data_IF_017806848056
#
_entry.id   IF_017806848056
#
_cell.length_a   1.000
_cell.length_b   1.000
_cell.length_c   1.000
_cell.angle_alpha   90.00
_cell.angle_beta   90.00
_cell.angle_gamma   90.00
#
_symmetry.space_group_name_H-M   'P 1'
#
loop_
_entity.id
_entity.type
_entity.pdbx_description
1 polymer ?
#
# COMPACT_ATOMS: atom_id res chain seq x y z
N UNK A 1 -15.49 -8.53 11.47
CA UNK A 1 -15.96 -8.37 9.83
C UNK A 1 -16.00 -6.69 10.10
N UNK A 2 -15.46 -6.03 9.24
CA UNK A 2 -15.15 -4.79 9.44
C UNK A 2 -16.88 -3.90 9.31
N UNK A 3 -17.17 -2.78 10.15
CA UNK A 3 -18.39 -2.51 9.36
C UNK A 3 -17.83 -1.11 8.33
N UNK A 4 -18.10 -0.88 7.09
CA UNK A 4 -17.51 0.22 6.27
C UNK A 4 -18.93 1.44 6.19
N UNK A 5 -20.35 0.82 6.30
CA UNK A 5 -21.38 1.83 6.36
C UNK A 5 -21.00 2.53 7.70
N UNK A 6 -21.23 3.95 7.52
CA UNK A 6 -20.82 4.91 8.50
C UNK A 6 -19.55 4.85 8.68
N UNK A 7 -18.86 4.50 8.69
CA UNK A 7 -17.37 4.59 9.56
C UNK A 7 -16.57 5.29 8.82
N UNK A 8 -15.88 6.15 9.69
CA UNK A 8 -14.81 7.22 9.52
C UNK A 8 -13.36 6.79 9.08
N UNK A 9 -13.64 6.81 7.70
CA UNK A 9 -11.65 6.34 6.90
C UNK A 9 -11.07 7.53 6.36
N UNK A 10 -9.90 7.04 7.02
CA UNK A 10 -8.48 7.86 5.91
C UNK A 10 -7.86 7.02 5.52
N UNK A 11 -7.78 7.75 4.26
CA UNK A 11 -6.80 7.38 2.74
C UNK A 11 -5.61 8.62 2.92
N UNK A 12 -4.73 7.88 3.14
CA UNK A 12 -3.10 8.18 2.46
C UNK A 12 -2.70 8.06 1.16
N UNK A 13 -2.23 9.30 0.34
CA UNK A 13 -1.91 9.37 -1.19
C UNK A 13 -3.43 8.59 -1.54
N UNK A 14 -4.04 9.28 -1.14
CA UNK A 14 -5.65 9.48 -1.76
C UNK A 14 -5.86 10.28 -2.69
N UNK A 15 -4.73 11.08 -3.94
CA UNK A 15 -5.26 11.86 -4.57
C UNK A 15 -5.26 10.94 -5.88
N UNK A 16 -4.67 10.00 -6.00
CA UNK A 16 -4.29 9.66 -7.09
C UNK A 16 -3.77 7.69 -7.35
N UNK A 17 -4.63 7.29 -8.46
CA UNK A 17 -4.15 5.81 -8.36
C UNK A 17 -5.07 4.86 -7.25
N UNK A 18 -4.16 4.11 -6.52
CA UNK A 18 -4.63 2.86 -5.82
C UNK A 18 -5.41 3.80 -4.68
N UNK A 19 -4.96 4.78 -4.32
CA UNK A 19 -5.51 5.28 -2.75
C UNK A 19 -6.91 6.17 -3.75
N UNK A 20 -6.80 6.48 -4.68
CA UNK A 20 -8.07 7.26 -5.06
C UNK A 20 -8.95 6.14 -5.18
N UNK A 21 -8.78 4.98 -6.20
CA UNK A 21 -9.67 4.03 -6.07
C UNK A 21 -10.06 3.59 -4.76
N UNK A 22 -9.30 3.08 -3.76
CA UNK A 22 -9.71 3.07 -2.84
C UNK A 22 -10.53 3.39 -1.60
N UNK A 23 -10.36 5.17 -1.98
CA UNK A 23 -11.45 6.45 -0.85
C UNK A 23 -12.52 6.31 -1.66
N UNK A 24 -12.85 6.18 -3.08
CA UNK A 24 -13.72 5.65 -3.86
C UNK A 24 -14.62 4.53 -3.60
N UNK A 25 -14.20 3.77 -4.07
CA UNK A 25 -14.79 2.46 -2.88
C UNK A 25 -15.12 2.18 -1.70
N UNK A 26 -14.64 3.09 -0.86
CA UNK A 26 -15.02 2.81 0.80
C UNK A 26 -16.69 3.72 0.78
N UNK A 27 -16.06 5.02 0.17
CA UNK A 27 -17.12 5.85 0.15
C UNK A 27 -18.36 5.28 -0.58
N UNK A 28 -18.69 4.64 -1.49
CA UNK A 28 -19.66 4.06 -2.39
C UNK A 28 -20.24 2.58 -1.38
N UNK A 29 -19.25 2.40 -0.67
CA UNK A 29 -19.61 0.91 0.20
C UNK A 29 -20.37 2.15 1.58
N UNK A 30 -20.65 3.50 1.74
CA UNK A 30 -21.48 4.13 2.82
C UNK A 30 -20.07 4.85 3.59
N UNK A 31 -19.10 5.00 3.20
CA UNK A 31 -18.10 5.54 4.33
C UNK A 31 -17.63 7.33 4.42
N UNK A 32 -17.58 7.33 5.08
CA UNK A 32 -17.37 9.02 5.77
C UNK A 32 -15.87 9.06 5.15
N UNK A 33 -15.12 9.44 4.09
CA UNK A 33 -13.73 9.81 3.20
C UNK A 33 -12.80 11.02 3.64
N UNK A 34 -11.93 10.46 4.37
CA UNK A 34 -10.68 11.71 4.32
C UNK A 34 -9.92 11.30 3.54
N UNK A 35 -9.34 12.62 2.56
CA UNK A 35 -8.60 11.76 2.02
C UNK A 35 -7.32 12.67 1.91
N UNK A 36 -6.15 12.28 2.07
CA UNK A 36 -5.02 12.78 2.45
C UNK A 36 -4.09 12.79 1.04
N UNK A 37 -3.41 13.58 0.63
CA UNK A 37 -2.25 13.54 -0.66
C UNK A 37 -1.38 14.93 -0.08
N UNK A 38 -0.22 14.63 -0.51
CA UNK A 38 0.85 16.11 -0.91
C UNK A 38 0.33 16.91 -1.92
N UNK A 39 -0.27 16.41 -2.78
CA UNK A 39 -1.31 17.11 -3.93
C UNK A 39 -2.21 17.58 -3.62
N UNK A 40 -2.71 18.95 -2.94
CA UNK A 40 -3.88 19.22 -2.41
C UNK A 40 -5.43 19.69 -3.01
N UNK A 41 -4.47 19.69 -4.73
CA UNK A 41 -5.84 19.97 -6.09
C UNK A 41 -6.06 18.22 -6.23
N UNK A 42 -5.06 17.47 -5.82
CA UNK A 42 -5.59 15.70 -6.44
C UNK A 42 -6.45 15.45 -4.85
N UNK A 43 -6.09 16.10 -4.03
CA UNK A 43 -7.15 15.35 -2.63
C UNK A 43 -8.30 15.83 -3.17
N UNK A 44 -8.23 17.39 -3.00
CA UNK A 44 -9.80 18.07 -3.37
C UNK A 44 -10.53 17.58 -4.18
N UNK A 45 -9.88 17.25 -5.61
CA UNK A 45 -11.06 16.76 -7.08
C UNK A 45 -11.51 15.22 -6.36
N UNK A 46 -10.88 14.47 -5.37
CA UNK A 46 -11.48 13.26 -4.92
C UNK A 46 -12.62 13.15 -3.91
N UNK A 47 -11.72 14.40 -3.23
CA UNK A 47 -13.16 14.82 -2.13
C UNK A 47 -14.08 15.43 -2.56
N UNK A 48 -14.58 16.03 -3.58
CA UNK A 48 -15.48 16.42 -4.39
C UNK A 48 -16.33 15.49 -4.52
N UNK A 49 -15.79 13.84 -5.62
CA UNK A 49 -16.22 13.48 -6.30
C UNK A 49 -16.88 11.73 -5.13
N UNK A 50 -16.13 12.10 -4.43
CA UNK A 50 -16.46 10.91 -2.88
C UNK A 50 -17.67 11.50 -2.44
N UNK A 51 -17.76 13.19 -2.03
CA UNK A 51 -18.37 13.33 -1.00
C UNK A 51 -17.81 13.80 0.43
N UNK A 52 -16.54 13.35 0.42
CA UNK A 52 -15.28 13.02 1.80
C UNK A 52 -14.76 14.79 1.88
N UNK A 53 -13.51 14.70 2.76
CA UNK A 53 -12.84 15.95 3.11
C UNK A 53 -11.28 15.46 2.47
N UNK A 54 -10.78 16.79 2.02
CA UNK A 54 -9.31 16.86 2.09
C UNK A 54 -9.07 17.11 3.02
N UNK A 55 -7.61 16.97 3.25
CA UNK A 55 -6.65 17.03 4.22
C UNK A 55 -5.21 16.67 3.66
N UNK A 56 -5.00 18.03 2.92
CA UNK A 56 -3.32 18.01 2.27
C UNK A 56 -2.42 17.51 3.31
N UNK A 57 -0.85 16.99 3.07
CA UNK A 57 -0.43 17.07 3.64
C UNK A 57 0.40 15.33 3.97
N UNK A 58 2.06 15.64 4.47
CA UNK A 58 2.96 14.64 4.32
C UNK A 58 2.48 13.60 5.80
N UNK A 59 2.18 12.74 4.77
CA UNK A 59 1.97 11.68 5.89
C UNK A 59 2.75 10.70 6.22
N UNK A 60 4.15 11.10 5.74
CA UNK A 60 5.33 10.10 6.33
C UNK A 60 5.86 11.31 7.07
N UNK A 61 6.14 12.08 7.39
CA UNK A 61 6.45 13.18 9.04
C UNK A 61 5.38 12.55 9.72
N UNK A 62 6.10 12.57 11.34
CA UNK A 62 5.32 12.36 12.52
C UNK A 62 4.60 13.41 12.46
N UNK A 63 4.70 14.66 12.36
CA UNK A 63 3.66 16.22 12.37
C UNK A 63 2.53 16.08 11.25
N UNK A 64 3.10 15.64 10.28
CA UNK A 64 1.94 15.54 9.47
C UNK A 64 1.27 14.54 9.42
N UNK A 65 1.97 13.41 10.22
CA UNK A 65 0.47 12.28 10.83
C UNK A 65 -0.17 12.54 11.94
N UNK A 66 0.51 13.15 12.70
CA UNK A 66 -0.53 14.02 13.76
C UNK A 66 -1.43 15.32 13.30
N UNK A 67 -0.89 15.69 12.60
CA UNK A 67 -2.12 16.91 11.56
C UNK A 67 -3.45 16.46 10.83
N UNK A 68 -2.90 15.17 10.24
CA UNK A 68 -3.92 14.54 9.50
C UNK A 68 -5.09 13.97 10.10
N UNK A 69 -4.84 13.23 11.66
CA UNK A 69 -5.06 12.65 12.40
C UNK A 69 -6.49 13.52 13.25
N UNK A 70 -5.76 14.75 13.78
CA UNK A 70 -6.28 15.47 14.47
C UNK A 70 -7.62 16.35 13.67
N UNK A 71 -7.19 16.41 12.11
CA UNK A 71 -8.39 17.14 11.20
C UNK A 71 -8.92 15.91 10.51
N UNK A 72 -8.41 14.81 10.60
CA UNK A 72 -9.98 14.01 10.18
C UNK A 72 -10.55 13.32 11.39
N UNK A 73 -9.89 13.73 12.84
CA UNK A 73 -11.01 13.74 13.99
C UNK A 73 -11.87 14.53 13.91
N UNK A 74 -11.81 15.80 13.73
CA UNK A 74 -12.49 17.03 13.64
C UNK A 74 -13.45 17.12 12.92
N UNK A 75 -13.42 16.42 11.15
CA UNK A 75 -14.36 16.22 10.13
C UNK A 75 -15.05 14.82 10.32
N UNK A 76 -14.80 13.48 10.53
CA UNK A 76 -15.16 12.34 11.00
C UNK A 76 -15.68 12.05 12.54
N UNK A 77 -15.28 12.97 13.35
CA UNK A 77 -15.85 12.72 14.80
C UNK A 77 -14.66 11.09 15.58
N UNK A 78 -14.75 9.98 14.70
CA UNK A 78 -13.89 8.82 14.90
C UNK A 78 -13.01 8.39 13.78
N UNK A 79 -12.39 7.89 13.83
CA UNK A 79 -11.27 7.30 12.27
C UNK A 79 -11.70 5.80 13.17
N UNK A 80 -12.42 5.10 11.89
CA UNK A 80 -12.72 3.79 12.15
C UNK A 80 -11.53 2.76 11.31
N UNK A 81 -11.44 3.24 10.30
CA UNK A 81 -10.45 2.38 9.19
C UNK A 81 -9.27 3.56 8.76
N UNK A 82 -8.09 2.92 8.84
CA UNK A 82 -7.14 3.93 8.08
C UNK A 82 -5.94 2.91 7.11
N UNK A 83 -6.10 3.84 5.62
CA UNK A 83 -5.05 3.37 4.75
C UNK A 83 -4.26 3.73 4.63
N UNK A 84 -3.09 3.03 5.34
CA UNK A 84 -2.02 3.51 5.33
C UNK A 84 -1.49 3.11 3.74
N UNK A 85 -1.63 3.87 2.74
CA UNK A 85 -1.48 3.23 1.21
C UNK A 85 -0.32 4.22 0.60
N UNK A 86 -0.26 5.69 0.64
CA UNK A 86 1.07 6.46 0.35
C UNK A 86 2.28 5.85 0.49
N UNK A 87 3.04 5.67 -0.49
CA UNK A 87 4.13 5.06 -1.05
C UNK A 87 4.44 5.77 -2.29
N UNK A 88 5.43 5.35 -2.13
CA UNK A 88 6.77 5.76 -3.28
C UNK A 88 7.85 4.67 -4.01
N UNK A 89 8.02 4.37 -5.45
CA UNK A 89 9.16 3.52 -5.90
C UNK A 89 10.20 4.66 -6.45
N UNK A 90 11.31 4.37 -5.85
CA UNK A 90 12.66 5.44 -5.61
C UNK A 90 13.78 4.09 -5.36
N UNK A 91 14.60 4.98 -6.27
CA UNK A 91 16.16 3.97 -6.43
C UNK A 91 15.91 2.70 -7.39
N UNK A 92 17.32 1.88 -7.27
CA UNK A 92 17.53 1.15 -8.37
C UNK A 92 18.18 -0.36 -7.56
N UNK A 93 19.67 -0.25 -6.58
CA UNK A 93 20.59 -0.39 -6.72
C UNK A 93 21.01 -0.10 -5.55
N UNK A 94 22.28 -0.99 -5.64
CA UNK A 94 22.80 -0.96 -3.98
C UNK A 94 23.53 0.83 -3.97
N UNK A 95 24.31 1.37 -5.01
CA UNK A 95 24.62 2.43 -5.41
C UNK A 95 23.43 3.95 -5.57
N UNK A 96 22.30 3.73 -5.11
CA UNK A 96 21.02 4.08 -4.68
C UNK A 96 21.85 5.08 -3.41
N UNK A 97 21.58 6.18 -3.72
CA UNK A 97 21.65 7.58 -2.66
C UNK A 97 21.33 7.22 -1.67
N UNK A 98 22.21 7.18 -0.35
CA UNK A 98 21.74 6.90 1.32
C UNK A 98 20.55 7.72 1.69
N UNK A 99 20.49 9.22 0.86
CA UNK A 99 18.97 9.89 1.43
C UNK A 99 17.71 9.36 0.21
N UNK A 100 17.81 8.52 -0.77
CA UNK A 100 16.80 8.27 -1.35
C UNK A 100 16.45 6.46 -0.61
N UNK A 101 17.46 5.65 -0.32
CA UNK A 101 16.77 4.73 0.77
C UNK A 101 16.16 5.42 2.49
N UNK A 102 16.75 6.47 3.04
CA UNK A 102 15.93 6.82 3.70
C UNK A 102 14.63 7.68 3.26
N UNK A 103 14.26 7.93 2.37
CA UNK A 103 13.51 8.53 1.92
C UNK A 103 12.01 7.73 1.88
N UNK A 104 12.20 6.62 0.66
CA UNK A 104 11.63 4.94 0.79
C UNK A 104 11.59 4.59 2.06
N UNK A 105 12.27 5.09 3.68
CA UNK A 105 12.19 3.96 4.48
C UNK A 105 11.07 4.52 5.17
N UNK A 106 11.01 6.27 5.33
CA UNK A 106 10.61 7.10 5.84
C UNK A 106 8.91 7.18 5.64
N UNK A 107 8.61 6.92 3.75
CA UNK A 107 7.41 7.09 3.05
C UNK A 107 6.82 5.39 3.43
N UNK A 108 7.45 4.66 2.75
CA UNK A 108 6.94 3.15 2.53
C UNK A 108 6.72 2.45 4.24
N UNK A 109 7.66 2.78 5.05
CA UNK A 109 7.89 1.99 6.57
C UNK A 109 6.98 2.73 7.44
N UNK A 110 8.53 4.11 8.39
CA UNK A 110 7.98 4.89 9.06
C UNK A 110 5.95 6.02 9.27
N UNK A 111 5.70 5.84 7.97
CA UNK A 111 4.38 6.53 7.61
C UNK A 111 3.78 5.26 8.41
N UNK A 112 3.15 3.95 8.25
CA UNK A 112 2.87 3.18 8.85
C UNK A 112 2.92 2.91 10.18
N UNK A 113 4.14 2.91 11.02
CA UNK A 113 4.59 3.04 12.11
C UNK A 113 3.94 4.01 13.15
N UNK A 114 4.20 5.34 12.35
CA UNK A 114 3.94 6.80 12.93
C UNK A 114 2.45 6.71 12.99
N UNK A 115 1.85 6.59 12.42
CA UNK A 115 -0.11 6.30 11.85
C UNK A 115 -0.54 5.47 12.75
N UNK A 116 0.07 4.20 13.16
CA UNK A 116 -0.78 3.24 14.04
C UNK A 116 -0.21 3.47 15.49
N UNK A 117 0.97 4.26 16.17
CA UNK A 117 1.17 4.87 16.82
C UNK A 117 0.40 5.87 17.35
N UNK A 118 0.00 6.60 16.62
CA UNK A 118 -1.37 8.14 17.31
C UNK A 118 -2.91 6.96 17.21
N UNK A 119 -3.62 6.03 16.49
CA UNK A 119 -4.25 5.75 16.48
C UNK A 119 -4.17 4.68 17.43
N UNK A 120 -3.65 4.10 17.81
CA UNK A 120 -3.88 2.32 18.52
C UNK A 120 -4.28 2.81 20.20
N UNK A 121 -3.51 3.88 20.60
CA UNK A 121 -4.46 4.11 21.72
C UNK A 121 -6.00 3.98 21.88
N UNK A 122 -6.50 5.17 21.56
CA UNK A 122 -8.04 4.76 21.18
C UNK A 122 -8.88 4.07 20.69
N UNK A 123 -8.16 3.06 19.36
CA UNK A 123 -8.90 1.68 19.17
C UNK A 123 -8.82 0.35 19.97
N UNK A 124 -7.76 0.84 21.37
CA UNK A 124 -7.81 -0.51 21.98
C UNK A 124 -8.25 0.33 22.97
N UNK A 125 -8.70 1.41 23.28
CA UNK A 125 -9.60 1.40 24.57
C UNK A 125 -10.87 0.91 24.04
N UNK A 126 -11.51 1.42 22.85
CA UNK A 126 -12.67 1.08 22.28
C UNK A 126 -13.00 -0.48 22.22
N UNK A 127 -11.83 -1.30 21.61
CA UNK A 127 -11.90 -2.45 21.51
C UNK A 127 -12.41 -2.63 19.91
N UNK A 128 -12.09 -1.78 18.92
CA UNK A 128 -12.16 -1.66 17.64
C UNK A 128 -11.53 -0.67 17.41
N UNK A 129 -10.72 -1.19 15.84
CA UNK A 129 -10.04 -0.49 14.32
C UNK A 129 -9.84 -1.40 13.49
N UNK A 130 -9.57 -0.84 12.59
CA UNK A 130 -9.00 -1.52 11.15
C UNK A 130 -7.60 -0.84 10.84
N UNK A 131 -6.63 -1.26 10.81
CA UNK A 131 -5.70 -0.57 9.80
C UNK A 131 -4.98 -1.38 8.87
N UNK A 132 -4.97 -0.72 7.52
CA UNK A 132 -5.10 -0.96 6.43
C UNK A 132 -3.60 -0.51 5.48
N UNK A 133 -2.73 -1.98 5.53
CA UNK A 133 -1.44 -1.19 5.10
C UNK A 133 -1.46 -1.43 2.91
N UNK A 134 -1.29 -1.04 2.52
CA UNK A 134 -0.57 -0.76 0.72
C UNK A 134 0.73 -1.57 0.93
N UNK A 135 1.19 -2.59 1.19
CA UNK A 135 2.15 -3.45 0.33
C UNK A 135 2.92 -3.48 -0.95
N UNK A 136 2.71 -4.48 -1.09
CA UNK A 136 3.06 -4.95 -2.62
C UNK A 136 3.25 -6.02 -2.37
N UNK A 137 3.22 -6.96 -4.08
CA UNK A 137 3.95 -8.09 -4.19
C UNK A 137 5.45 -8.63 -4.28
N UNK A 138 6.24 -7.21 -4.28
CA UNK A 138 7.41 -6.75 -4.20
C UNK A 138 8.11 -7.07 -2.63
N UNK A 139 6.98 -6.89 -1.43
CA UNK A 139 6.72 -7.35 -0.17
C UNK A 139 7.07 -8.98 -0.07
N UNK A 140 6.30 -9.56 -0.83
CA UNK A 140 6.20 -11.05 -0.62
C UNK A 140 7.32 -11.47 -1.63
N UNK A 141 8.14 -11.31 -2.93
CA UNK A 141 8.40 -11.75 -3.92
C UNK A 141 9.98 -11.50 -4.13
N UNK A 142 10.15 -9.95 -3.89
CA UNK A 142 11.19 -9.24 -4.17
C UNK A 142 10.73 -8.66 -5.64
N UNK A 143 11.05 -7.56 -5.93
CA UNK A 143 10.69 -6.86 -7.12
C UNK A 143 12.37 -6.44 -7.71
N UNK A 144 13.03 -7.00 -9.64
CA UNK A 144 13.97 -7.15 -9.70
C UNK A 144 14.39 -5.60 -10.16
N UNK A 145 14.91 -5.21 -9.90
CA UNK A 145 15.33 -3.23 -10.76
C UNK A 145 15.19 -2.22 -9.25
N UNK A 146 14.98 -2.84 -8.29
CA UNK A 146 13.90 -1.78 -7.19
C UNK A 146 14.68 -2.39 -5.78
N UNK A 147 15.72 -2.02 -4.93
CA UNK A 147 16.45 -2.37 -3.98
C UNK A 147 15.61 -1.99 -2.79
N UNK A 148 15.31 -0.36 -2.69
CA UNK A 148 14.69 0.18 -1.67
C UNK A 148 12.97 -0.25 -1.67
N UNK A 149 12.64 -0.37 -2.81
CA UNK A 149 11.07 -0.50 -2.97
C UNK A 149 11.01 -1.96 -2.53
N UNK A 150 11.70 -2.93 -2.92
CA UNK A 150 11.87 -4.66 -2.22
C UNK A 150 11.74 -4.36 -1.24
N UNK A 151 12.90 -3.90 -0.44
CA UNK A 151 13.02 -3.64 0.88
C UNK A 151 12.59 -3.26 1.83
N UNK A 152 11.45 -1.70 1.71
CA UNK A 152 10.71 -1.23 2.75
C UNK A 152 9.42 -1.98 1.90
N UNK A 153 9.03 -2.71 0.65
CA UNK A 153 7.74 -3.55 1.10
C UNK A 153 7.20 -4.88 2.22
N UNK A 154 8.52 -5.32 1.91
CA UNK A 154 8.91 -6.78 2.79
C UNK A 154 8.71 -6.00 4.17
N UNK A 155 9.42 -4.93 4.64
CA UNK A 155 9.07 -4.08 6.13
C UNK A 155 7.51 -3.73 6.50
N UNK A 156 6.96 -3.54 5.78
CA UNK A 156 5.84 -2.67 5.65
C UNK A 156 4.82 -3.72 5.79
N UNK A 157 5.12 -4.92 5.14
CA UNK A 157 4.64 -6.31 5.26
C UNK A 157 4.29 -7.07 6.61
N UNK A 158 5.73 -6.94 7.01
CA UNK A 158 5.95 -7.71 8.19
C UNK A 158 5.85 -7.11 9.48
N UNK A 159 5.46 -5.38 8.80
CA UNK A 159 5.32 -4.53 10.67
C UNK A 159 3.25 -4.62 10.45
N UNK A 160 2.61 -4.55 9.37
CA UNK A 160 1.18 -5.51 9.09
C UNK A 160 0.98 -6.63 10.14
N UNK A 161 1.58 -7.22 9.75
CA UNK A 161 1.99 -9.03 10.35
C UNK A 161 2.08 -9.24 11.70
N UNK A 162 3.05 -7.97 12.05
CA UNK A 162 3.20 -7.74 13.64
C UNK A 162 2.09 -6.89 14.39
N UNK A 163 1.22 -5.92 13.78
CA UNK A 163 0.17 -5.29 14.37
C UNK A 163 -0.85 -6.16 14.72
N UNK A 164 -1.30 -7.15 13.47
CA UNK A 164 -2.22 -7.98 13.73
C UNK A 164 -1.70 -9.30 14.45
N UNK A 165 -0.75 -9.92 14.37
CA UNK A 165 -0.44 -10.80 15.63
C UNK A 165 -0.32 -10.29 16.95
N UNK A 166 -0.15 -9.03 17.39
CA UNK A 166 -0.12 -8.29 18.25
C UNK A 166 -1.24 -8.02 18.94
N UNK A 167 -2.43 -7.35 18.39
CA UNK A 167 -3.23 -6.90 18.52
C UNK A 167 -4.79 -7.20 18.59
N UNK A 168 -4.86 -8.48 17.73
CA UNK A 168 -5.93 -8.88 16.87
C UNK A 168 -7.29 -9.30 18.24
N UNK A 169 -6.32 -9.72 18.93
CA UNK A 169 -7.01 -10.13 20.65
C UNK A 169 -7.50 -8.62 20.97
N UNK A 170 -7.30 -7.72 21.08
CA UNK A 170 -7.73 -6.42 21.26
C UNK A 170 -8.74 -5.67 20.25
N UNK A 171 -9.11 -6.30 19.56
CA UNK A 171 -10.33 -6.02 18.26
C UNK A 171 -9.80 -4.79 17.62
N UNK A 172 -8.23 -5.40 17.21
CA UNK A 172 -7.85 -4.27 16.12
C UNK A 172 -7.35 -5.81 15.01
N UNK A 173 -8.36 -4.93 13.79
CA UNK A 173 -8.23 -5.71 12.29
C UNK A 173 -7.21 -5.39 11.97
N UNK A 174 -5.95 -6.08 11.08
CA UNK A 174 -5.27 -5.54 10.05
C UNK A 174 -5.36 -6.40 9.25
N UNK A 175 -5.01 -5.49 7.47
CA UNK A 175 -5.01 -6.34 6.22
C UNK A 175 -3.56 -5.15 5.53
N UNK A 176 -3.23 -6.42 4.71
CA UNK A 176 -2.41 -5.77 4.52
C UNK A 176 -2.95 -6.45 2.42
N UNK A 177 -2.69 -5.35 1.46
CA UNK A 177 -3.02 -5.67 -0.02
C UNK A 177 -1.53 -5.12 -0.54
N UNK A 178 -1.21 -6.68 -0.95
CA UNK A 178 0.02 -6.84 -1.70
C UNK A 178 -0.65 -6.78 -3.22
N UNK A 179 -0.85 -5.46 -4.14
CA UNK A 179 -0.86 -6.00 -5.60
C UNK A 179 0.59 -6.07 -6.24
N UNK A 180 0.51 -6.77 -7.56
CA UNK A 180 1.71 -6.51 -8.51
C UNK A 180 1.31 -5.45 -9.37
N UNK A 181 1.52 -5.54 -10.72
CA UNK A 181 1.28 -4.23 -11.62
C UNK A 181 0.06 -3.58 -11.53
N UNK A 182 -0.47 -2.20 -11.78
CA UNK A 182 -1.35 -1.82 -11.22
C UNK A 182 -0.92 -0.36 -12.36
N UNK A 183 -2.51 -0.13 -13.31
CA UNK A 183 -2.30 1.28 -14.02
C UNK A 183 -1.97 2.47 -13.18
N UNK A 184 -0.78 2.49 -13.01
CA UNK A 184 -0.73 3.94 -12.06
C UNK A 184 0.48 4.70 -12.89
N UNK A 185 0.65 5.87 -12.19
CA UNK A 185 2.00 7.03 -12.61
C UNK A 185 3.16 5.93 -12.15
N UNK A 186 3.08 5.07 -10.96
CA UNK A 186 4.13 4.64 -10.62
C UNK A 186 4.38 3.08 -11.48
N UNK A 187 3.83 2.74 -12.16
CA UNK A 187 3.82 1.95 -12.77
C UNK A 187 4.54 2.34 -14.39
N UNK A 188 4.35 3.62 -14.55
CA UNK A 188 4.84 4.01 -15.50
C UNK A 188 5.96 4.40 -15.67
N UNK A 189 6.52 5.07 -14.11
CA UNK A 189 7.89 5.23 -14.08
C UNK A 189 9.23 4.39 -13.52
N UNK A 190 8.04 3.08 -13.66
CA UNK A 190 9.23 1.89 -12.94
C UNK A 190 10.14 1.09 -14.03
N UNK A 191 10.63 2.01 -14.87
CA UNK A 191 12.05 1.69 -15.92
C UNK A 191 11.28 0.41 -17.11
N UNK A 192 12.20 0.19 -17.63
CA UNK A 192 12.12 -1.34 -18.58
C UNK A 192 11.39 -2.46 -18.01
N UNK A 193 12.30 -2.54 -16.35
CA UNK A 193 12.53 -4.17 -16.00
C UNK A 193 11.18 -3.96 -15.22
N UNK A 194 10.06 -3.03 -14.80
CA UNK A 194 9.19 -2.69 -13.94
C UNK A 194 8.06 -2.64 -15.43
N UNK A 195 8.14 -2.85 -16.58
CA UNK A 195 7.28 -2.81 -17.94
C UNK A 195 7.47 -4.10 -18.22
N UNK A 196 8.64 -5.33 -18.54
CA UNK A 196 8.82 -6.10 -18.79
C UNK A 196 7.88 -6.91 -17.97
N UNK A 197 8.10 -6.98 -16.47
CA UNK A 197 7.53 -8.05 -15.38
C UNK A 197 6.16 -7.54 -14.79
N UNK A 198 5.45 -6.52 -15.51
CA UNK A 198 4.42 -5.79 -14.73
C UNK A 198 3.43 -5.47 -15.77
N UNK A 199 4.03 -5.23 -16.67
CA UNK A 199 2.47 -4.50 -18.05
C UNK A 199 1.71 -5.36 -18.19
N UNK A 200 1.88 -6.59 -18.76
CA UNK A 200 0.87 -7.22 -19.61
C UNK A 200 -0.08 -8.27 -18.13
N UNK A 201 0.47 -8.24 -17.08
CA UNK A 201 -0.59 -8.47 -16.09
C UNK A 201 -1.11 -7.11 -15.06
N UNK A 202 -1.21 -5.99 -15.76
CA UNK A 202 -1.33 -5.06 -14.76
C UNK A 202 -3.26 -4.85 -14.57
N UNK A 203 -3.19 -4.68 -13.54
CA UNK A 203 -4.86 -4.81 -13.08
C UNK A 203 -5.35 -2.59 -13.39
N UNK A 204 -6.47 -2.36 -13.38
CA UNK A 204 -7.12 -0.87 -13.06
C UNK A 204 -7.14 -0.90 -11.20
N UNK A 205 -6.97 0.67 -11.06
CA UNK A 205 -6.75 0.56 -9.43
C UNK A 205 -7.94 0.29 -8.87
N UNK A 206 -9.51 0.18 -9.66
CA UNK A 206 -10.74 0.09 -9.14
C UNK A 206 -10.79 -1.75 -8.81
N UNK A 207 -9.95 -2.27 -9.16
CA UNK A 207 -10.17 -3.53 -9.39
C UNK A 207 -9.50 -3.99 -7.86
N UNK A 208 -8.16 -3.42 -7.39
CA UNK A 208 -7.47 -3.23 -5.58
C UNK A 208 -8.40 -2.62 -4.66
N UNK A 209 -9.31 -1.90 -5.22
CA UNK A 209 -10.51 -1.38 -4.44
C UNK A 209 -11.58 -2.64 -4.10
N UNK A 210 -11.74 -3.25 -4.75
CA UNK A 210 -12.73 -4.29 -4.85
C UNK A 210 -12.30 -5.10 -3.85
N UNK A 211 -11.19 -5.55 -4.74
CA UNK A 211 -10.08 -6.83 -3.55
C UNK A 211 -10.16 -6.48 -2.27
N UNK A 212 -10.05 -4.98 -2.09
CA UNK A 212 -10.05 -4.38 -0.56
C UNK A 212 -11.67 -4.83 0.27
N UNK A 213 -12.54 -4.68 -0.27
CA UNK A 213 -14.13 -4.50 -0.26
C UNK A 213 -14.47 -6.08 0.16
N UNK A 214 -13.70 -7.03 -0.58
CA UNK A 214 -13.95 -8.52 -0.54
C UNK A 214 -13.07 -9.18 1.15
N UNK A 215 -11.88 -8.58 0.75
CA UNK A 215 -11.16 -8.65 2.43
C UNK A 215 -11.83 -8.77 3.47
N UNK A 216 -11.92 -7.40 3.45
CA UNK A 216 -12.87 -6.60 4.48
C UNK A 216 -14.15 -7.26 5.15
N UNK A 217 -15.14 -7.79 4.41
CA UNK A 217 -16.31 -8.68 4.33
C UNK A 217 -15.86 -10.43 5.08
N UNK A 218 -14.49 -10.31 4.40
CA UNK A 218 -13.99 -12.05 4.35
C UNK A 218 -13.23 -12.28 5.90
N UNK A 219 -12.69 -10.56 6.12
CA UNK A 219 -11.52 -10.85 7.67
C UNK A 219 -10.41 -11.27 6.96
N UNK A 220 -10.14 -11.07 5.70
CA UNK A 220 -8.56 -11.78 5.29
C UNK A 220 -7.31 -10.54 5.05
N UNK A 221 -6.44 -11.18 6.15
CA UNK A 221 -5.61 -10.35 6.47
C UNK A 221 -4.61 -10.30 4.97
N UNK A 222 -4.17 -11.03 4.18
CA UNK A 222 -3.50 -11.04 3.05
C UNK A 222 -4.46 -11.03 1.97
N UNK A 223 -4.48 -9.37 1.32
CA UNK A 223 -5.26 -9.11 0.31
C UNK A 223 -4.65 -9.46 -1.09
N UNK A 224 -4.70 -9.91 -1.95
CA UNK A 224 -4.30 -10.65 -3.20
C UNK A 224 -4.96 -10.53 -4.31
N UNK A 225 -4.81 -8.74 -4.89
CA UNK A 225 -5.50 -8.64 -6.28
C UNK A 225 -5.71 -9.39 -7.21
N UNK A 226 -4.00 -9.66 -7.51
CA UNK A 226 -3.56 -10.49 -8.26
C UNK A 226 -3.48 -12.28 -7.78
N UNK A 227 -4.48 -13.01 -8.16
CA UNK A 227 -4.56 -14.28 -7.80
C UNK A 227 -3.13 -15.02 -7.58
N UNK A 228 -2.65 -15.14 -9.02
CA UNK A 228 -1.23 -15.39 -9.12
C UNK A 228 -0.10 -15.71 -8.09
N UNK A 229 -0.20 -13.96 -7.51
CA UNK A 229 1.16 -13.87 -6.22
C UNK A 229 0.52 -15.10 -5.15
N UNK A 230 -0.23 -15.96 -4.88
CA UNK A 230 -0.44 -16.70 -3.82
C UNK A 230 0.21 -17.62 -4.38
N UNK A 231 0.65 -18.43 -5.27
CA UNK A 231 1.30 -19.68 -5.80
C UNK A 231 2.93 -19.10 -5.79
N UNK A 232 3.10 -17.97 -6.37
CA UNK A 232 4.45 -17.73 -6.37
C UNK A 232 5.17 -17.57 -4.71
N UNK A 233 3.93 -16.89 -3.60
CA UNK A 233 4.36 -16.91 -2.67
C UNK A 233 4.83 -18.54 -1.90
N UNK A 234 3.52 -19.28 -2.23
CA UNK A 234 4.58 -20.48 -2.33
C UNK A 234 5.32 -21.11 -2.74
N UNK A 235 5.23 -21.29 -3.84
CA UNK A 235 6.58 -21.49 -4.20
C UNK A 235 7.66 -21.04 -4.03
N UNK A 236 7.82 -19.78 -3.21
CA UNK A 236 9.11 -19.09 -2.74
C UNK A 236 9.39 -19.65 -1.31
N UNK A 237 8.40 -20.15 -0.27
CA UNK A 237 8.48 -20.34 0.81
C UNK A 237 8.51 -21.85 0.86
N UNK A 238 8.45 -22.78 -0.54
CA UNK A 238 8.11 -24.27 -0.35
C UNK A 238 10.26 -24.21 -0.75
N UNK A 239 10.32 -23.77 -1.56
CA UNK A 239 12.28 -23.55 -2.46
C UNK A 239 12.90 -22.20 -2.74
N UNK A 240 12.73 -21.80 -1.15
CA UNK A 240 13.92 -20.35 -1.82
C UNK A 240 14.81 -20.52 -2.36
N UNK A 241 15.30 -21.61 -2.56
CA UNK A 241 17.05 -21.52 -3.55
C UNK A 241 16.50 -21.40 -5.26
N UNK A 242 15.31 -22.29 -5.55
CA UNK A 242 14.91 -22.82 -6.46
C UNK A 242 14.51 -21.68 -7.00
N UNK A 243 13.24 -20.53 -6.47
CA UNK A 243 13.24 -19.52 -6.52
C UNK A 243 14.22 -18.55 -6.54
N UNK A 244 14.82 -18.47 -5.94
CA UNK A 244 16.16 -17.15 -6.24
C UNK A 244 16.76 -17.67 -7.41
N UNK A 245 17.03 -18.54 -8.03
CA UNK A 245 17.65 -19.03 -9.63
C UNK A 245 16.88 -18.51 -10.27
N UNK A 246 15.73 -18.66 -10.18
CA UNK A 246 14.55 -18.04 -11.20
C UNK A 246 14.62 -17.21 -11.44
N UNK A 247 14.26 -16.14 -10.06
CA UNK A 247 14.23 -14.83 -10.09
C UNK A 247 15.78 -14.25 -11.15
N UNK A 248 17.02 -14.87 -10.58
CA UNK A 248 18.13 -14.42 -11.11
C UNK A 248 18.29 -14.84 -12.85
N UNK A 249 17.73 -15.95 -13.20
CA UNK A 249 17.48 -16.41 -15.11
C UNK A 249 16.27 -14.93 -15.30
N UNK A 250 15.90 -14.43 -14.49
CA UNK A 250 14.86 -13.30 -15.32
C UNK A 250 15.64 -11.91 -14.99
N UNK A 251 16.14 -11.78 -14.63
CA UNK A 251 17.39 -10.57 -14.32
C UNK A 251 18.24 -11.08 -15.63
N UNK A 252 18.66 -11.96 -16.22
CA UNK A 252 19.75 -11.96 -17.20
C UNK A 252 18.44 -11.82 -18.57
N UNK A 253 17.32 -12.11 -18.39
CA UNK A 253 16.66 -11.52 -19.88
C UNK A 253 16.28 -9.71 -19.32
N UNK A 254 16.13 -9.40 -17.98
CA UNK A 254 16.12 -8.24 -18.55
C UNK A 254 17.61 -7.13 -18.67
N UNK A 255 18.29 -8.04 -18.43
CA UNK A 255 19.64 -7.23 -18.51
C UNK A 255 20.13 -7.21 -20.46
N UNK A 256 19.53 -8.32 -20.86
CA UNK A 256 19.71 -8.45 -22.65
C UNK A 256 18.52 -8.03 -22.97
N UNK A 257 17.23 -7.94 -22.65
CA UNK A 257 16.58 -6.86 -23.01
C UNK A 257 16.80 -5.29 -23.23
N UNK A 258 17.50 -4.75 -22.01
CA UNK A 258 18.34 -3.35 -22.30
C UNK A 258 20.06 -3.33 -22.95
N UNK A 259 20.32 -4.47 -23.13
CA UNK A 259 21.55 -4.16 -24.14
C UNK A 259 21.26 -4.86 -25.28
N UNK A 260 20.00 -5.50 -25.83
CA UNK A 260 19.53 -5.42 -27.67
C UNK A 260 18.50 -4.55 -27.79
N UNK A 261 17.80 -3.92 -26.83
CA UNK A 261 16.71 -3.55 -27.48
C UNK A 261 15.64 -4.22 -27.97
N UNK A 262 15.75 -5.60 -28.33
CA UNK A 262 14.76 -6.92 -28.24
C UNK A 262 13.70 -7.53 -27.46
N UNK A 263 12.61 -7.61 -27.77
CA UNK A 263 11.65 -8.59 -26.73
C UNK A 263 11.88 -9.77 -27.32
N UNK A 264 12.58 -10.96 -27.27
CA UNK A 264 12.21 -12.03 -27.15
C UNK A 264 11.25 -13.32 -26.66
#
# INVERSE_FOLDING_TARGET
MTIIDGAGVVVTGGGAGIGRALAGGLAAAGARVVINDLDADAAAAVAEQTGGYAVPGDASTEQGVRDLIAAARGHLGSIDIYCSNAGIAVGTDPDTPEETWQRAWEVNVMAHVRASRELLPAWLERGRGCFIVTASAAGLLTMLGSAPYSVTKHAAEGYAEWLAATYAHRGLTVHCICPQGVKTSMLGESGRAGQVVLADAAIEPEQVADALLAGLAEGTFLILPHPQVRDYYQMRAGDTGKWLRGMNRMQQRIEEVERTGEYH
#
